data_IF_698368483405
#
_entry.id   IF_698368483405
#
_cell.length_a   1.000
_cell.length_b   1.000
_cell.length_c   1.000
_cell.angle_alpha   90.00
_cell.angle_beta   90.00
_cell.angle_gamma   90.00
#
_symmetry.space_group_name_H-M   'P 1'
#
loop_
_entity.id
_entity.type
_entity.pdbx_description
1 polymer ?
#
# COMPACT_ATOMS: atom_id res chain seq x y z
N UNK A 1 20.25 -1.56 -8.09
CA UNK A 1 20.07 -2.16 -6.32
C UNK A 1 19.81 -3.81 -6.01
N UNK A 2 20.45 -4.69 -5.54
CA UNK A 2 19.82 -6.22 -5.23
C UNK A 2 18.67 -5.80 -4.48
N UNK A 3 18.09 -6.87 -4.67
CA UNK A 3 16.98 -7.19 -3.58
C UNK A 3 16.91 -6.92 -1.84
N UNK A 4 18.27 -7.81 -1.71
CA UNK A 4 19.14 -7.37 -0.20
C UNK A 4 19.46 -6.09 0.11
N UNK A 5 19.75 -5.35 -0.45
CA UNK A 5 20.27 -3.86 -0.48
C UNK A 5 18.80 -3.12 0.08
N UNK A 6 17.51 -3.58 -0.60
CA UNK A 6 16.20 -3.22 -0.41
C UNK A 6 16.03 -3.21 1.41
N UNK A 7 16.04 -5.14 1.55
CA UNK A 7 15.64 -5.44 2.25
C UNK A 7 16.53 -4.96 4.14
N UNK A 8 17.78 -4.71 3.62
CA UNK A 8 18.39 -4.12 4.47
C UNK A 8 18.53 -2.34 5.13
N UNK A 9 18.19 -1.61 3.93
CA UNK A 9 17.65 -0.40 4.16
C UNK A 9 16.68 -0.16 5.11
N UNK A 10 15.46 -1.37 4.25
CA UNK A 10 14.26 -1.36 5.20
C UNK A 10 14.35 -2.11 6.82
N UNK A 11 15.32 -2.48 6.66
CA UNK A 11 14.99 -3.45 8.18
C UNK A 11 16.01 -2.64 9.05
N UNK A 12 17.10 -1.57 8.38
CA UNK A 12 18.16 -0.39 9.40
C UNK A 12 16.96 0.44 9.97
N UNK A 13 15.91 1.25 9.00
CA UNK A 13 15.37 2.27 9.56
C UNK A 13 13.99 1.45 10.23
N UNK A 14 13.52 0.20 10.15
CA UNK A 14 12.79 -0.38 11.17
C UNK A 14 13.20 -0.68 12.20
N UNK A 15 14.70 -1.67 12.40
CA UNK A 15 15.17 -1.31 14.13
C UNK A 15 16.11 -0.14 14.48
N UNK A 16 15.84 1.05 13.59
CA UNK A 16 16.52 2.09 14.51
C UNK A 16 15.32 2.97 15.11
N UNK A 17 14.28 2.55 14.74
CA UNK A 17 13.14 3.50 15.12
C UNK A 17 11.70 2.78 15.99
N UNK A 18 11.88 2.23 15.68
CA UNK A 18 10.68 0.60 16.27
C UNK A 18 11.54 -0.07 16.64
N UNK A 19 12.53 -0.23 17.56
CA UNK A 19 13.36 -1.64 18.42
C UNK A 19 12.45 -1.83 19.19
N UNK A 20 11.66 -1.18 20.19
CA UNK A 20 10.39 -1.32 21.27
C UNK A 20 9.44 -1.83 21.08
N UNK A 21 8.82 -1.40 19.67
CA UNK A 21 7.97 -2.05 19.01
C UNK A 21 8.00 -3.46 18.79
N UNK A 22 8.99 -3.52 18.02
CA UNK A 22 9.73 -4.74 17.64
C UNK A 22 10.13 -6.12 18.67
N UNK A 23 10.32 -5.76 19.72
CA UNK A 23 9.81 -6.80 20.79
C UNK A 23 9.06 -6.64 21.26
N UNK A 24 7.72 -5.78 21.29
CA UNK A 24 6.23 -6.35 21.80
C UNK A 24 5.43 -6.78 20.61
N UNK A 25 6.02 -6.44 19.53
CA UNK A 25 5.21 -7.11 17.75
C UNK A 25 6.02 -8.70 17.86
N UNK A 26 6.94 -8.94 18.67
CA UNK A 26 7.39 -10.38 18.43
C UNK A 26 6.68 -11.59 19.63
N UNK A 27 5.93 -10.59 20.68
CA UNK A 27 5.28 -11.14 21.65
C UNK A 27 3.85 -11.39 20.81
N UNK A 28 3.20 -10.85 19.99
CA UNK A 28 2.08 -10.51 19.69
C UNK A 28 1.95 -11.44 18.65
N UNK A 29 3.23 -11.82 17.54
CA UNK A 29 3.45 -12.45 16.77
C UNK A 29 2.81 -14.66 17.20
N UNK A 30 3.15 -14.81 17.95
CA UNK A 30 3.38 -16.10 18.75
C UNK A 30 1.74 -16.37 18.51
N UNK A 31 0.66 -15.67 19.80
CA UNK A 31 -0.77 -16.06 19.46
C UNK A 31 -1.64 -16.13 17.82
N UNK A 32 -0.50 -15.40 16.88
CA UNK A 32 -1.15 -15.50 15.58
C UNK A 32 -0.24 -16.34 14.72
N UNK A 33 0.66 -17.31 15.29
CA UNK A 33 0.92 -18.32 14.38
C UNK A 33 1.68 -17.24 13.57
N UNK A 34 2.77 -16.36 13.81
CA UNK A 34 3.51 -16.07 12.99
C UNK A 34 4.91 -16.24 13.74
N UNK A 35 6.07 -16.82 13.29
CA UNK A 35 6.89 -16.82 14.02
C UNK A 35 8.17 -16.10 13.88
N UNK A 36 8.12 -15.36 12.90
CA UNK A 36 9.29 -14.30 12.40
C UNK A 36 8.25 -13.32 11.90
N UNK A 37 7.98 -12.20 12.41
CA UNK A 37 7.37 -10.40 11.55
C UNK A 37 8.98 -10.13 11.21
N UNK A 38 8.26 -9.95 9.94
CA UNK A 38 9.54 -9.39 9.29
C UNK A 38 8.85 -7.81 9.01
N UNK A 39 7.51 -7.43 9.16
CA UNK A 39 7.36 -6.16 8.58
C UNK A 39 6.04 -6.05 9.54
N UNK A 40 5.08 -4.75 9.96
CA UNK A 40 4.40 -4.42 10.97
C UNK A 40 3.20 -5.03 9.91
N UNK A 41 2.86 -4.68 8.85
CA UNK A 41 1.85 -5.11 8.24
C UNK A 41 1.59 -6.62 8.00
N UNK A 42 2.24 -8.31 8.00
CA UNK A 42 2.23 -8.96 8.19
C UNK A 42 1.16 -9.09 9.37
N UNK A 43 1.45 -8.53 10.39
CA UNK A 43 0.61 -8.31 11.72
C UNK A 43 -0.52 -8.39 11.63
N UNK A 44 -0.95 -6.52 10.60
CA UNK A 44 -2.10 -6.20 10.46
C UNK A 44 -2.73 -6.95 9.53
N UNK A 45 -2.27 -7.39 8.60
CA UNK A 45 -3.00 -8.69 7.46
C UNK A 45 -3.35 -9.77 8.29
N UNK A 46 -2.56 -10.20 9.13
CA UNK A 46 -2.92 -11.69 9.56
C UNK A 46 -3.88 -11.45 10.94
N UNK A 47 -4.32 -10.36 11.48
CA UNK A 47 -5.23 -9.82 12.30
C UNK A 47 -6.56 -9.36 11.91
N UNK A 48 -6.82 -8.95 10.71
CA UNK A 48 -7.47 -8.20 9.63
C UNK A 48 -8.13 -9.55 9.19
N UNK A 49 -7.25 -10.08 8.11
CA UNK A 49 -7.86 -11.45 7.54
C UNK A 49 -8.39 -12.34 8.43
N UNK A 50 -7.70 -12.90 9.74
CA UNK A 50 -8.12 -14.28 10.47
C UNK A 50 -9.54 -13.37 11.40
N UNK A 51 -9.47 -12.17 12.37
CA UNK A 51 -9.99 -11.97 13.62
C UNK A 51 -11.13 -11.04 13.12
N UNK A 52 -10.45 -9.37 12.72
CA UNK A 52 -11.46 -8.92 12.54
C UNK A 52 -12.19 -8.58 11.93
N UNK A 53 -11.76 -8.88 10.40
CA UNK A 53 -12.62 -8.53 9.41
C UNK A 53 -14.18 -9.66 9.58
N UNK A 54 -13.77 -10.90 10.16
CA UNK A 54 -14.50 -12.11 10.40
C UNK A 54 -15.51 -12.07 11.75
N UNK A 55 -15.29 -10.87 12.47
CA UNK A 55 -15.81 -10.36 13.94
C UNK A 55 -15.37 -11.63 14.79
N UNK A 56 -14.08 -12.53 14.86
CA UNK A 56 -13.81 -13.44 16.02
C UNK A 56 -13.08 -12.33 16.83
N UNK A 57 -13.18 -13.14 17.76
CA UNK A 57 -12.12 -12.84 19.18
C UNK A 57 -10.97 -12.25 19.00
N UNK A 58 -10.35 -11.62 19.51
CA UNK A 58 -9.11 -11.09 18.90
C UNK A 58 -8.36 -12.02 19.42
N UNK A 59 -6.80 -12.93 19.39
CA UNK A 59 -6.24 -13.42 20.08
C UNK A 59 -5.84 -13.28 21.43
N UNK A 60 -5.18 -13.76 22.20
CA UNK A 60 -4.73 -13.39 23.73
C UNK A 60 -3.09 -13.89 24.14
N UNK A 61 -2.85 -13.35 24.53
CA UNK A 61 -1.15 -13.96 25.58
C UNK A 61 -2.00 -15.19 26.20
N UNK A 62 -0.54 -15.70 27.26
CA UNK A 62 -0.46 -16.76 27.97
C UNK A 62 -0.98 -16.05 29.15
N UNK A 63 -0.84 -14.79 29.28
CA UNK A 63 -1.46 -14.02 30.71
C UNK A 63 -2.56 -13.54 30.98
N UNK A 64 -3.88 -13.65 29.58
CA UNK A 64 -4.92 -13.62 29.61
C UNK A 64 -5.26 -12.44 29.15
N UNK A 65 -3.71 -11.38 29.04
CA UNK A 65 -3.94 -10.20 28.23
C UNK A 65 -4.41 -10.33 26.73
N UNK A 66 -5.57 -10.02 25.83
CA UNK A 66 -5.63 -9.67 24.40
C UNK A 66 -5.13 -8.78 24.01
N UNK A 67 -4.86 -8.64 22.69
CA UNK A 67 -4.56 -8.01 21.77
C UNK A 67 -5.75 -6.96 21.50
N UNK A 68 -5.29 -5.58 21.69
CA UNK A 68 -6.23 -4.47 21.66
C UNK A 68 -6.25 -3.91 20.37
N UNK A 69 -6.99 -3.17 20.47
CA UNK A 69 -7.43 -2.15 19.02
C UNK A 69 -6.18 -0.82 18.89
N UNK A 70 -5.70 -1.15 19.92
CA UNK A 70 -4.64 0.37 19.87
C UNK A 70 -3.43 -0.70 19.47
N UNK A 71 -3.39 -1.77 19.66
CA UNK A 71 -2.31 -2.54 19.27
C UNK A 71 -2.27 -2.95 17.64
N UNK A 72 -3.23 -2.80 17.19
CA UNK A 72 -3.79 -3.10 15.69
C UNK A 72 -3.47 -1.68 15.31
N UNK A 73 -4.01 -0.46 15.70
CA UNK A 73 -3.33 0.71 15.05
C UNK A 73 -2.24 1.39 15.28
N UNK A 74 -1.17 0.92 16.33
CA UNK A 74 0.13 0.86 16.47
C UNK A 74 0.43 0.79 14.97
N UNK A 75 0.37 -0.74 15.09
CA UNK A 75 0.89 -1.45 13.77
C UNK A 75 0.87 -0.98 12.43
N UNK A 76 -0.14 -0.73 12.67
CA UNK A 76 -0.63 0.08 11.25
C UNK A 76 -0.14 1.41 10.95
N UNK A 77 0.18 2.21 11.58
CA UNK A 77 0.43 3.60 11.57
C UNK A 77 1.85 3.40 11.28
N UNK A 78 2.52 1.98 12.32
CA UNK A 78 4.31 2.20 11.82
C UNK A 78 4.26 1.42 10.65
N UNK A 79 3.83 0.33 9.86
CA UNK A 79 4.05 0.33 8.80
C UNK A 79 3.75 1.67 7.50
N UNK A 80 2.34 2.36 7.83
CA UNK A 80 2.36 3.57 6.85
C UNK A 80 3.62 4.53 6.86
N UNK A 81 4.13 4.72 8.76
CA UNK A 81 5.42 5.83 8.38
C UNK A 81 6.14 5.67 7.61
N UNK A 82 6.77 4.14 8.13
CA UNK A 82 8.09 3.40 7.43
C UNK A 82 7.76 3.82 5.86
N UNK A 83 6.33 3.79 4.99
CA UNK A 83 6.57 4.02 3.43
C UNK A 83 6.60 5.20 3.49
N UNK A 84 6.07 5.68 4.56
CA UNK A 84 6.39 7.65 3.68
C UNK A 84 7.48 8.16 4.06
N UNK A 85 8.47 7.58 4.90
CA UNK A 85 10.00 8.17 5.74
C UNK A 85 10.70 7.50 4.72
N UNK A 86 10.48 5.98 4.12
CA UNK A 86 11.63 5.67 2.78
C UNK A 86 11.43 6.06 1.57
N UNK A 87 10.17 6.35 1.16
CA UNK A 87 10.40 7.27 -0.39
C UNK A 87 10.87 8.30 -0.59
N UNK A 88 10.75 9.18 0.40
CA UNK A 88 11.42 10.21 0.14
C UNK A 88 12.76 10.46 0.43
N UNK A 89 13.19 9.34 1.38
CA UNK A 89 14.74 9.63 1.33
C UNK A 89 15.72 9.23 0.76
N UNK A 90 14.78 7.77 0.34
CA UNK A 90 15.55 6.73 -0.64
C UNK A 90 15.52 6.37 -2.49
N UNK A 91 16.25 7.13 -2.46
CA UNK A 91 16.32 7.19 -4.28
C UNK A 91 16.09 6.14 -4.51
N UNK A 92 16.53 5.44 -4.14
CA UNK A 92 16.52 3.57 -5.09
C UNK A 92 15.51 3.04 -4.62
N UNK A 93 14.53 3.41 -3.73
CA UNK A 93 12.80 3.30 -3.14
C UNK A 93 12.40 3.95 -4.22
N UNK A 94 12.31 5.40 -4.58
CA UNK A 94 11.85 5.95 -5.59
C UNK A 94 11.90 5.34 -7.06
N UNK A 95 12.89 4.81 -7.53
CA UNK A 95 13.48 4.26 -8.82
C UNK A 95 12.66 2.89 -8.36
N UNK A 96 12.43 2.31 -7.79
CA UNK A 96 11.54 0.88 -7.58
C UNK A 96 10.21 1.82 -7.71
N UNK A 97 9.80 1.84 -6.68
CA UNK A 97 8.31 2.33 -6.89
C UNK A 97 8.16 2.67 -8.62
N UNK A 98 8.85 3.76 -9.17
CA UNK A 98 8.88 4.00 -10.39
C UNK A 98 8.94 2.70 -11.38
N UNK A 99 9.45 2.23 -11.49
CA UNK A 99 9.95 1.00 -11.86
C UNK A 99 8.11 0.13 -11.88
N UNK A 100 7.71 -0.09 -10.55
CA UNK A 100 6.66 -0.79 -10.12
C UNK A 100 5.46 -0.47 -10.86
N UNK A 101 4.99 1.01 -10.89
CA UNK A 101 4.11 1.59 -11.18
C UNK A 101 4.03 1.95 -12.95
N UNK A 102 4.98 1.31 -13.61
CA UNK A 102 5.49 1.95 -14.99
C UNK A 102 4.41 1.07 -15.60
N UNK A 103 4.01 -0.26 -15.47
CA UNK A 103 3.09 -1.36 -16.45
C UNK A 103 1.82 -0.28 -16.65
N UNK A 104 0.96 0.30 -15.24
CA UNK A 104 -0.21 0.63 -15.16
C UNK A 104 -0.41 1.82 -15.56
N UNK A 105 0.67 2.46 -15.56
CA UNK A 105 1.00 4.09 -15.84
C UNK A 105 0.94 4.15 -17.30
N UNK A 106 1.92 3.27 -17.92
CA UNK A 106 1.89 2.72 -19.49
C UNK A 106 0.80 2.79 -19.99
N UNK A 107 -0.12 1.47 -19.65
CA UNK A 107 -1.26 1.32 -20.02
C UNK A 107 -2.44 2.59 -20.22
N UNK A 108 -2.71 3.67 -19.00
CA UNK A 108 -3.32 4.52 -18.78
C UNK A 108 -2.93 5.36 -19.98
N UNK A 109 -1.70 5.22 -20.26
CA UNK A 109 -1.07 6.61 -21.44
C UNK A 109 -1.41 5.92 -22.75
N UNK A 110 -1.40 4.83 -23.03
CA UNK A 110 -1.53 4.15 -24.21
C UNK A 110 -2.85 4.18 -24.62
N UNK A 111 -3.90 3.98 -23.74
CA UNK A 111 -5.57 4.08 -23.35
C UNK A 111 -6.31 5.89 -24.59
N UNK A 112 -4.96 6.33 -23.58
CA UNK A 112 -5.19 8.23 -23.53
C UNK A 112 -5.17 8.21 -25.43
N UNK A 113 -3.68 8.03 -25.85
CA UNK A 113 -3.21 7.53 -27.43
C UNK A 113 -4.32 6.91 -28.24
N UNK A 114 -4.87 6.04 -27.77
CA UNK A 114 -5.85 4.90 -28.99
C UNK A 114 -7.23 5.65 -28.47
N UNK A 115 -7.44 6.40 -27.42
CA UNK A 115 -8.73 7.56 -27.53
C UNK A 115 -8.86 8.46 -28.48
N UNK A 116 -7.55 9.32 -28.23
CA UNK A 116 -7.20 10.47 -29.69
C UNK A 116 -7.66 10.60 -30.78
N UNK A 117 -6.52 8.79 -31.21
CA UNK A 117 -6.98 8.64 -32.36
C UNK A 117 -8.32 7.91 -32.87
N UNK A 118 -9.14 7.50 -32.00
CA UNK A 118 -10.66 7.01 -31.93
C UNK A 118 -11.51 8.01 -33.34
N UNK A 119 -11.92 8.35 -34.43
CA UNK A 119 -12.76 8.63 -35.29
C UNK A 119 -13.97 8.50 -34.71
N UNK A 120 -14.49 7.80 -34.21
CA UNK A 120 -15.75 7.23 -33.40
C UNK A 120 -16.30 7.71 -31.81
N UNK A 121 -17.30 7.92 -31.58
CA UNK A 121 -17.80 8.35 -29.90
C UNK A 121 -17.49 6.54 -29.39
N UNK A 122 -16.48 6.21 -29.06
CA UNK A 122 -16.04 5.18 -28.39
C UNK A 122 -15.74 5.13 -26.62
N UNK A 123 -16.59 4.91 -25.91
CA UNK A 123 -16.35 4.35 -24.78
C UNK A 123 -15.85 3.42 -24.04
N UNK A 124 -14.27 3.38 -23.65
CA UNK A 124 -13.74 2.37 -23.32
C UNK A 124 -13.69 2.50 -21.44
N UNK A 125 -13.84 1.02 -21.13
CA UNK A 125 -13.69 0.95 -19.86
C UNK A 125 -12.09 -0.48 -19.91
N UNK A 126 -11.52 0.50 -19.36
CA UNK A 126 -9.97 -0.43 -18.80
C UNK A 126 -10.32 -1.21 -16.98
N UNK A 127 -10.45 -2.24 -16.86
CA UNK A 127 -10.57 -2.70 -15.34
C UNK A 127 -8.95 -3.54 -15.07
N UNK A 128 -8.17 -2.92 -13.99
CA UNK A 128 -7.25 -3.74 -13.65
C UNK A 128 -7.58 -4.28 -12.28
N UNK A 129 -7.59 -5.40 -11.81
CA UNK A 129 -7.85 -5.80 -10.59
C UNK A 129 -6.13 -6.22 -10.27
N UNK A 130 -5.65 -5.04 -8.64
CA UNK A 130 -4.42 -5.88 -8.27
C UNK A 130 -4.78 -5.89 -6.79
N UNK A 131 -3.57 -5.39 -6.16
CA UNK A 131 -3.30 -5.57 -4.36
C UNK A 131 -2.92 -4.13 -4.08
N UNK A 132 -2.44 -3.89 -2.89
CA UNK A 132 -2.00 -2.92 -2.10
C UNK A 132 -1.19 -2.23 -2.50
N UNK A 133 -0.12 -3.38 -2.75
CA UNK A 133 1.05 -3.12 -3.35
C UNK A 133 1.24 -3.03 -5.09
N UNK A 134 -0.04 -2.88 -5.70
CA UNK A 134 0.43 -2.15 -6.77
C UNK A 134 -0.64 -0.94 -7.02
N UNK A 135 -1.06 -0.31 -6.13
CA UNK A 135 -1.81 0.99 -6.10
C UNK A 135 -0.75 2.12 -5.44
N UNK A 136 -0.15 1.44 -4.00
CA UNK A 136 0.34 2.00 -3.53
C UNK A 136 1.52 2.84 -3.94
N UNK A 137 2.77 2.21 -5.24
CA UNK A 137 3.39 2.67 -5.82
C UNK A 137 3.15 3.87 -6.65
N UNK A 138 2.34 3.67 -7.18
CA UNK A 138 1.41 4.66 -8.36
C UNK A 138 0.82 5.78 -7.68
N UNK A 139 -0.08 5.48 -6.20
CA UNK A 139 -0.36 6.37 -5.80
C UNK A 139 1.14 7.69 -5.44
N UNK A 140 2.09 6.80 -4.88
CA UNK A 140 3.53 7.39 -4.33
C UNK A 140 4.53 8.27 -5.36
N UNK A 141 4.00 7.58 -6.76
CA UNK A 141 4.85 8.37 -7.48
C UNK A 141 4.29 9.17 -8.96
N UNK A 142 3.25 8.89 -8.32
CA UNK A 142 2.32 10.58 -8.91
C UNK A 142 2.24 11.50 -7.90
N UNK A 143 2.39 11.29 -6.84
CA UNK A 143 2.89 12.76 -5.74
C UNK A 143 1.94 13.23 -5.08
N UNK A 144 0.79 12.07 -5.51
CA UNK A 144 -0.74 12.36 -4.05
C UNK A 144 -0.44 12.49 -3.25
N UNK A 145 -1.10 13.87 -2.61
CA UNK A 145 -0.72 14.05 -0.82
C UNK A 145 -2.52 13.74 -0.22
N UNK A 146 -2.36 13.12 0.91
CA UNK A 146 -3.21 13.00 2.13
C UNK A 146 -3.61 11.65 1.38
N UNK A 147 -2.86 10.44 0.65
CA UNK A 147 -3.63 9.14 0.34
C UNK A 147 -3.26 8.65 1.60
N UNK A 148 -3.95 7.71 1.76
CA UNK A 148 -3.89 6.26 3.26
C UNK A 148 -3.34 5.33 3.00
N UNK A 149 -2.60 5.17 3.39
CA UNK A 149 -1.69 3.95 3.48
C UNK A 149 -1.49 2.59 4.73
N UNK A 150 -1.66 1.50 4.17
CA UNK A 150 -2.43 1.11 2.86
C UNK A 150 -3.37 1.45 2.69
N UNK A 151 -3.85 1.73 1.33
CA UNK A 151 -5.47 1.58 0.67
C UNK A 151 -6.52 0.72 1.59
N UNK A 152 -7.47 1.30 2.03
CA UNK A 152 -8.45 0.11 2.47
C UNK A 152 -8.97 -0.52 1.24
N UNK A 153 -9.62 -2.20 2.10
CA UNK A 153 -10.08 -3.15 0.78
C UNK A 153 -10.61 -2.59 0.06
N UNK A 154 -11.19 -2.80 -1.30
CA UNK A 154 -11.73 -2.48 -2.07
C UNK A 154 -11.62 -1.10 -2.88
N UNK A 155 -10.78 -0.19 -2.39
CA UNK A 155 -9.94 0.59 -2.28
C UNK A 155 -10.11 0.71 -4.51
N UNK A 156 -10.18 1.32 -4.85
CA UNK A 156 -9.64 1.89 -6.22
C UNK A 156 -9.27 3.44 -6.79
N UNK A 157 -8.62 3.25 -7.73
CA UNK A 157 -7.83 4.52 -8.77
C UNK A 157 -8.78 4.45 -9.98
N UNK A 158 -9.15 5.42 -10.33
CA UNK A 158 -10.15 5.46 -11.44
C UNK A 158 -9.59 6.94 -12.74
N UNK A 159 -9.47 6.74 -13.87
CA UNK A 159 -8.61 7.43 -14.46
C UNK A 159 -9.51 7.82 -15.43
N UNK A 160 -10.10 8.85 -15.57
CA UNK A 160 -11.10 9.72 -16.61
C UNK A 160 -10.89 10.34 -17.48
N UNK A 161 -11.20 10.00 -18.50
CA UNK A 161 -10.49 11.28 -19.83
C UNK A 161 -11.83 11.66 -20.29
N UNK A 162 -12.02 12.97 -20.27
CA UNK A 162 -12.58 13.96 -21.03
C UNK A 162 -12.93 14.65 -22.07
N UNK A 163 -13.34 14.83 -23.03
CA UNK A 163 -13.07 16.10 -23.89
C UNK A 163 -13.80 17.16 -23.77
N UNK A 164 -13.98 18.62 -23.98
CA UNK A 164 -14.09 19.39 -23.93
C UNK A 164 -14.65 20.17 -25.33
N UNK A 165 -15.82 19.89 -25.41
CA UNK A 165 -16.40 20.45 -26.87
C UNK A 165 -16.78 21.95 -26.05
N UNK A 166 -15.88 22.98 -26.42
CA UNK A 166 -16.28 24.36 -27.17
C UNK A 166 -17.72 24.35 -27.95
N UNK A 167 -18.91 24.49 -27.45
CA UNK A 167 -19.73 24.87 -28.06
C UNK A 167 -19.66 26.55 -28.75
N UNK A 168 -19.89 26.43 -30.38
CA UNK A 168 -20.14 27.64 -30.73
C UNK A 168 -21.08 28.59 -29.98
N UNK A 169 -20.40 29.82 -29.02
CA UNK A 169 -21.25 31.08 -28.47
C UNK A 169 -21.99 32.01 -30.01
N UNK A 170 -23.36 31.50 -30.03
CA UNK A 170 -24.22 32.40 -30.76
C UNK A 170 -24.71 33.21 -30.44
#
# INVERSE_FOLDING_TARGET
MTRDQFLSERSKLYLDRYADLHSDLKIVAKPIGIPHLSHPFEFVDAILETYACRRLPLPCFENNECISLDTINIAAKTAEDLIREMFPKSQHIRRLYAAESYPIANAVVKLIDELKQSSKDTSYIRVFSGHDITIIPLLLTMGLKNITIPPPYASRLVFEVSTFIKLPLF
#
